data_IF_836780782257
#
_entry.id   IF_836780782257
#
_cell.length_a   1.000
_cell.length_b   1.000
_cell.length_c   1.000
_cell.angle_alpha   90.00
_cell.angle_beta   90.00
_cell.angle_gamma   90.00
#
_symmetry.space_group_name_H-M   'P 1'
#
loop_
_entity.id
_entity.type
_entity.pdbx_description
1 polymer ?
#
# COMPACT_ATOMS: atom_id res chain seq x y z
N UNK A 1 30.01 -27.71 35.03
CA UNK A 1 28.54 -28.21 34.85
C UNK A 1 27.91 -26.40 35.54
N UNK A 2 27.72 -25.05 35.32
CA UNK A 2 27.29 -24.13 36.03
C UNK A 2 25.59 -24.22 35.68
N UNK A 3 24.71 -24.54 36.74
CA UNK A 3 23.16 -24.10 36.00
C UNK A 3 22.72 -22.41 35.43
N UNK A 4 22.62 -22.37 34.21
CA UNK A 4 22.02 -21.35 33.92
C UNK A 4 20.85 -20.57 35.43
N UNK A 5 21.19 -19.35 35.62
CA UNK A 5 20.29 -18.92 36.70
C UNK A 5 19.01 -18.22 35.97
N UNK A 6 17.78 -18.51 35.96
CA UNK A 6 16.66 -18.02 35.59
C UNK A 6 16.40 -16.48 36.01
N UNK A 7 16.42 -15.50 35.92
CA UNK A 7 16.19 -14.00 35.95
C UNK A 7 14.76 -13.81 36.23
N UNK A 8 13.86 -13.89 37.13
CA UNK A 8 12.60 -13.83 37.23
C UNK A 8 12.43 -12.04 36.92
N UNK A 9 11.56 -11.40 36.07
CA UNK A 9 11.46 -10.43 36.27
C UNK A 9 10.18 -9.73 36.69
N UNK A 10 9.93 -9.56 37.76
CA UNK A 10 9.04 -9.25 39.11
C UNK A 10 8.93 -8.05 38.61
N UNK A 11 8.13 -6.99 38.47
CA UNK A 11 8.03 -5.50 38.40
C UNK A 11 8.01 -4.98 37.71
N UNK A 12 7.30 -5.23 36.34
CA UNK A 12 6.80 -4.29 35.68
C UNK A 12 5.04 -3.68 36.61
N UNK A 13 5.20 -2.27 36.54
CA UNK A 13 3.28 -2.09 36.72
C UNK A 13 2.65 -2.07 35.39
N UNK A 14 1.90 -3.06 36.04
CA UNK A 14 0.13 -3.26 34.72
C UNK A 14 -0.09 -1.86 34.67
N UNK A 15 -0.15 -1.35 33.43
CA UNK A 15 -0.74 -0.11 32.92
C UNK A 15 -2.01 -0.28 33.40
N UNK A 16 -3.31 0.79 34.31
CA UNK A 16 -4.89 0.42 33.92
C UNK A 16 -5.06 0.16 32.53
N UNK A 17 -5.95 -0.06 32.39
CA UNK A 17 -6.90 -0.27 31.59
C UNK A 17 -7.37 0.37 30.97
N UNK A 18 -6.80 1.19 29.78
CA UNK A 18 -7.51 2.70 29.67
C UNK A 18 -8.71 2.60 28.82
N UNK A 19 -9.78 3.05 29.64
CA UNK A 19 -11.23 3.35 29.30
C UNK A 19 -11.74 3.35 27.86
N UNK A 20 -12.02 2.34 27.56
CA UNK A 20 -12.84 3.04 25.86
C UNK A 20 -12.81 3.89 25.81
N UNK A 21 -12.48 4.89 25.22
CA UNK A 21 -12.79 5.96 24.41
C UNK A 21 -13.68 5.53 23.41
N UNK A 22 -15.11 5.65 23.78
CA UNK A 22 -15.92 5.33 22.43
C UNK A 22 -15.83 6.47 21.69
N UNK A 23 -15.26 6.43 20.37
CA UNK A 23 -15.32 6.88 19.28
C UNK A 23 -17.04 7.83 18.99
N UNK A 24 -17.33 9.23 18.53
CA UNK A 24 -18.30 9.51 18.35
C UNK A 24 -18.90 8.85 17.12
N UNK A 25 -17.86 8.47 16.72
CA UNK A 25 -18.57 8.30 15.30
C UNK A 25 -18.03 6.80 14.89
N UNK A 26 -19.87 6.06 13.98
CA UNK A 26 -19.64 5.04 13.86
C UNK A 26 -18.86 3.93 12.65
N UNK A 27 -18.21 3.10 13.71
CA UNK A 27 -16.80 2.44 12.31
C UNK A 27 -17.78 1.91 11.42
N UNK A 28 -17.50 2.26 10.11
CA UNK A 28 -17.36 1.85 9.01
C UNK A 28 -17.03 0.24 8.64
N UNK A 29 -18.23 -0.54 8.92
CA UNK A 29 -17.83 -2.50 8.61
C UNK A 29 -18.13 -2.81 7.43
N UNK A 30 -16.56 -3.02 7.23
CA UNK A 30 -16.62 -4.22 5.94
C UNK A 30 -15.85 -5.89 6.05
N UNK A 31 -16.66 -6.89 5.43
CA UNK A 31 -16.59 -8.27 5.67
C UNK A 31 -14.59 -7.99 5.15
N UNK A 32 -14.05 -7.46 4.20
CA UNK A 32 -12.64 -7.47 3.82
C UNK A 32 -12.31 -6.27 3.97
N UNK A 33 -10.89 -5.85 3.78
CA UNK A 33 -10.14 -4.61 3.84
C UNK A 33 -9.10 -5.21 3.44
N UNK A 34 -8.20 -4.54 2.27
CA UNK A 34 -7.02 -4.43 1.59
C UNK A 34 -6.42 -3.41 1.87
N UNK A 35 -5.24 -2.57 2.12
CA UNK A 35 -4.45 -2.04 2.20
C UNK A 35 -3.11 -2.17 1.79
N UNK A 36 -2.56 -1.88 1.29
CA UNK A 36 -0.52 -1.60 0.56
C UNK A 36 0.08 -0.53 0.62
N UNK A 37 1.28 -0.32 0.88
CA UNK A 37 2.51 0.45 0.27
C UNK A 37 2.35 1.15 1.09
N UNK A 38 2.48 1.34 2.71
CA UNK A 38 2.77 2.60 4.39
C UNK A 38 4.10 2.91 3.84
N UNK A 39 4.69 2.17 3.66
CA UNK A 39 6.14 2.45 3.92
C UNK A 39 6.47 3.08 5.23
N UNK A 40 6.30 2.31 6.45
CA UNK A 40 6.24 2.48 8.04
C UNK A 40 8.15 2.48 7.94
N UNK A 41 9.16 3.65 7.77
CA UNK A 41 9.98 4.15 8.49
C UNK A 41 10.51 4.90 7.43
N UNK A 42 9.88 5.53 5.75
CA UNK A 42 9.91 6.24 5.34
C UNK A 42 8.88 7.57 6.06
N UNK A 43 9.81 9.13 5.80
CA UNK A 43 9.03 10.18 5.81
C UNK A 43 7.89 10.92 5.29
N UNK A 44 7.71 10.01 4.32
CA UNK A 44 6.47 10.28 3.18
C UNK A 44 4.94 9.65 3.61
N UNK A 45 5.53 8.72 4.62
CA UNK A 45 4.54 7.48 5.24
C UNK A 45 3.48 8.81 5.81
N UNK A 46 2.27 8.85 5.18
CA UNK A 46 0.78 9.62 5.78
C UNK A 46 0.23 8.60 7.54
N UNK A 47 1.27 8.21 8.03
CA UNK A 47 0.91 7.26 9.20
C UNK A 47 -0.22 8.09 9.83
N UNK A 48 -0.42 9.71 10.13
CA UNK A 48 -1.60 10.00 11.08
C UNK A 48 -3.13 9.74 9.91
N UNK A 49 -2.64 9.63 8.89
CA UNK A 49 -3.97 9.67 8.22
C UNK A 49 -4.52 7.92 7.69
N UNK A 50 -3.33 7.15 7.82
CA UNK A 50 -4.23 5.53 8.20
C UNK A 50 -4.54 5.35 9.02
N UNK A 51 -3.75 6.46 10.24
CA UNK A 51 -4.19 5.76 11.57
C UNK A 51 -5.73 6.01 12.24
N UNK A 52 -6.44 7.75 11.28
CA UNK A 52 -7.26 7.66 11.09
C UNK A 52 -8.47 6.70 10.60
N UNK A 53 -7.99 6.55 9.17
CA UNK A 53 -8.68 5.05 8.71
C UNK A 53 -9.27 3.93 9.53
N UNK A 54 -7.92 3.59 10.06
CA UNK A 54 -7.78 2.31 10.59
C UNK A 54 -8.72 2.55 12.33
N UNK A 55 -8.77 3.76 12.46
CA UNK A 55 -10.37 3.77 13.58
C UNK A 55 -11.40 4.40 13.19
N UNK A 56 -11.44 4.45 12.17
CA UNK A 56 -13.06 4.72 11.40
C UNK A 56 -13.59 3.94 10.66
N UNK A 57 -12.59 2.62 10.34
CA UNK A 57 -12.99 1.50 9.22
C UNK A 57 -12.55 0.44 10.39
N UNK A 58 -13.56 -0.95 10.66
CA UNK A 58 -13.20 -2.27 11.09
C UNK A 58 -13.63 -3.68 10.11
N UNK A 59 -12.88 -4.93 9.82
CA UNK A 59 -13.41 -5.85 9.23
C UNK A 59 -13.17 -7.29 9.83
N UNK A 60 -13.75 -8.00 9.31
CA UNK A 60 -13.35 -9.44 9.39
C UNK A 60 -12.48 -9.72 9.08
N UNK A 61 -11.86 -9.38 8.04
CA UNK A 61 -10.56 -9.83 7.19
C UNK A 61 -9.61 -8.75 7.10
N UNK A 62 -8.32 -8.32 7.47
CA UNK A 62 -7.01 -7.48 6.81
C UNK A 62 -6.42 -8.24 6.19
N UNK A 63 -6.01 -7.69 5.03
CA UNK A 63 -4.83 -7.84 4.49
C UNK A 63 -4.17 -6.73 4.23
N UNK A 64 -2.61 -6.61 4.95
CA UNK A 64 -1.41 -6.23 4.31
C UNK A 64 -0.74 -6.54 3.09
N UNK A 65 -0.81 -5.56 1.89
CA UNK A 65 -0.56 -6.13 1.03
C UNK A 65 1.20 -5.57 0.42
N UNK A 66 1.89 -6.26 1.24
CA UNK A 66 3.59 -5.51 0.79
C UNK A 66 3.76 -3.91 1.32
N UNK A 67 4.67 -3.97 1.00
CA UNK A 67 5.66 -2.88 1.38
C UNK A 67 4.87 -2.14 2.88
N UNK A 68 4.73 -3.07 3.73
CA UNK A 68 4.38 -2.27 4.96
C UNK A 68 5.46 -1.45 6.27
N UNK A 69 6.77 -2.40 5.80
CA UNK A 69 8.10 -1.45 6.45
C UNK A 69 8.82 -0.99 5.17
N UNK A 70 9.86 -0.38 5.16
CA UNK A 70 10.08 0.65 4.66
C UNK A 70 11.59 0.23 5.19
N UNK A 71 12.04 -1.54 4.57
CA UNK A 71 13.78 -1.91 5.18
C UNK A 71 14.47 -1.33 4.36
N UNK A 72 14.55 -0.27 3.34
CA UNK A 72 15.46 0.37 2.51
C UNK A 72 15.94 1.69 2.98
N UNK A 73 14.91 2.55 3.83
CA UNK A 73 15.01 4.12 4.36
C UNK A 73 15.24 3.74 5.37
N UNK A 74 14.79 2.65 6.36
CA UNK A 74 14.75 2.44 7.65
C UNK A 74 17.15 1.99 8.08
N UNK A 75 17.16 1.21 6.76
CA UNK A 75 18.71 0.75 6.60
C UNK A 75 19.50 2.28 6.22
N UNK A 76 19.33 3.25 5.96
CA UNK A 76 19.53 4.19 5.24
C UNK A 76 19.80 5.08 6.49
N UNK A 77 18.39 5.60 7.06
CA UNK A 77 18.55 6.24 8.15
C UNK A 77 17.13 5.92 9.09
N UNK A 78 17.55 5.62 10.38
CA UNK A 78 16.42 5.12 11.27
C UNK A 78 15.33 6.68 11.47
N UNK A 79 14.38 6.60 10.93
CA UNK A 79 13.13 7.53 11.00
C UNK A 79 11.67 6.40 11.46
N UNK A 80 11.28 6.30 12.67
CA UNK A 80 10.28 5.93 13.77
C UNK A 80 9.71 6.65 14.66
N UNK A 81 8.77 7.88 14.11
CA UNK A 81 7.93 8.51 14.88
C UNK A 81 6.94 7.68 15.51
N UNK A 82 6.11 7.92 16.49
CA UNK A 82 5.17 7.61 17.49
C UNK A 82 4.10 7.40 16.23
N UNK A 83 3.87 8.02 15.30
CA UNK A 83 2.58 7.65 14.44
C UNK A 83 2.53 6.36 13.55
N UNK A 84 4.59 5.68 13.77
CA UNK A 84 4.52 5.05 12.75
C UNK A 84 4.10 3.65 14.30
N UNK A 85 4.58 3.46 15.23
CA UNK A 85 4.32 3.04 16.44
C UNK A 85 3.02 2.82 16.86
N UNK A 86 2.38 3.33 16.92
CA UNK A 86 0.67 3.69 17.03
C UNK A 86 0.20 2.67 15.66
N UNK A 87 0.33 2.46 14.29
CA UNK A 87 -0.04 2.52 13.46
C UNK A 87 -0.47 0.61 13.38
N UNK A 88 0.69 0.81 14.12
CA UNK A 88 1.07 -1.13 14.80
C UNK A 88 0.16 -1.59 15.42
N UNK A 89 0.59 -0.93 16.49
CA UNK A 89 -0.47 -1.52 17.66
C UNK A 89 -1.33 -1.45 17.49
N UNK A 90 -2.72 -0.58 16.03
CA UNK A 90 -3.56 -0.45 15.88
C UNK A 90 -3.97 -1.66 15.01
N UNK A 91 -3.40 -2.14 14.70
CA UNK A 91 -3.53 -3.39 13.52
C UNK A 91 -3.14 -4.47 14.21
N UNK A 92 -2.24 -4.51 15.39
CA UNK A 92 -2.11 -5.51 16.82
C UNK A 92 -3.32 -5.30 17.78
N UNK A 93 -4.13 -4.32 17.73
CA UNK A 93 -5.54 -4.33 18.57
C UNK A 93 -6.66 -4.92 17.69
N UNK A 94 -6.68 -4.69 15.97
CA UNK A 94 -8.03 -5.49 15.71
C UNK A 94 -7.64 -6.91 15.33
N UNK A 95 -6.23 -7.29 15.88
CA UNK A 95 -6.25 -8.91 15.96
C UNK A 95 -6.90 -9.39 16.84
N UNK A 96 -6.40 -8.73 18.24
CA UNK A 96 -7.24 -8.91 19.69
C UNK A 96 -8.45 -8.89 19.52
N UNK A 97 -9.41 -8.08 18.52
CA UNK A 97 -11.14 -7.53 18.66
C UNK A 97 -11.11 -9.03 17.69
N UNK A 98 -10.26 -9.95 17.15
CA UNK A 98 -11.06 -11.01 16.18
C UNK A 98 -11.26 -10.96 15.06
N UNK A 99 -10.09 -9.93 14.40
CA UNK A 99 -10.05 -9.57 12.80
C UNK A 99 -8.89 -10.60 12.61
N UNK A 100 -9.08 -11.27 11.24
CA UNK A 100 -7.89 -12.18 10.41
C UNK A 100 -6.82 -11.05 9.77
N UNK A 101 -5.94 -11.00 10.48
CA UNK A 101 -4.97 -10.33 9.84
C UNK A 101 -3.88 -10.78 8.83
N UNK A 102 -3.73 -10.44 7.48
CA UNK A 102 -2.23 -11.43 6.88
C UNK A 102 -1.48 -10.28 6.42
N UNK A 103 -0.54 -10.26 6.22
CA UNK A 103 0.50 -9.51 5.61
C UNK A 103 1.22 -10.61 5.08
N UNK A 104 1.29 -9.80 3.63
CA UNK A 104 2.29 -10.38 2.46
C UNK A 104 3.29 -9.42 2.40
N UNK A 105 4.05 -10.00 2.25
CA UNK A 105 5.60 -9.28 1.89
C UNK A 105 5.55 -8.39 0.69
N UNK A 106 6.61 -6.78 0.62
CA UNK A 106 7.01 -6.72 -0.76
C UNK A 106 8.03 -6.34 -0.51
N UNK A 107 8.80 -5.71 -1.99
CA UNK A 107 10.04 -5.79 -2.19
C UNK A 107 11.12 -4.47 -1.06
N UNK A 108 10.38 -3.69 -0.53
CA UNK A 108 10.70 -2.61 1.07
C UNK A 108 10.84 -4.11 1.92
N UNK A 109 10.15 -4.32 2.13
CA UNK A 109 9.62 -5.66 3.42
C UNK A 109 10.45 -6.66 3.22
N UNK A 110 10.90 -7.16 2.08
CA UNK A 110 11.42 -8.29 1.55
C UNK A 110 11.92 -9.79 2.29
N UNK A 111 12.51 -8.44 3.57
CA UNK A 111 12.85 -9.53 5.23
C UNK A 111 11.93 -10.76 5.68
N UNK A 112 10.98 -10.22 5.13
CA UNK A 112 9.59 -10.95 6.13
C UNK A 112 9.48 -12.14 5.26
N UNK A 113 9.54 -12.23 4.22
CA UNK A 113 9.43 -13.76 3.43
C UNK A 113 10.34 -14.73 3.97
N UNK A 114 11.32 -14.90 5.01
CA UNK A 114 11.91 -15.62 5.78
C UNK A 114 10.76 -16.40 6.89
N UNK A 115 10.21 -15.01 7.08
CA UNK A 115 9.11 -15.65 8.08
C UNK A 115 7.41 -16.05 7.69
N UNK A 116 7.24 -15.99 6.61
CA UNK A 116 6.36 -17.22 5.70
C UNK A 116 6.15 -18.15 6.55
N UNK A 117 4.29 -18.47 6.49
CA UNK A 117 3.68 -18.97 7.03
C UNK A 117 4.05 -19.00 8.91
N UNK A 118 4.50 -18.21 9.25
CA UNK A 118 4.64 -17.77 11.03
C UNK A 118 4.08 -16.60 11.14
N UNK A 119 3.83 -16.30 12.97
CA UNK A 119 2.64 -15.52 13.12
C UNK A 119 3.04 -14.78 14.19
N UNK A 120 3.38 -13.27 13.90
CA UNK A 120 3.62 -12.40 14.62
C UNK A 120 2.11 -11.45 15.59
N UNK A 121 2.08 -11.70 16.91
CA UNK A 121 0.70 -10.85 17.53
C UNK A 121 -0.13 -11.39 16.70
N UNK A 122 -0.44 -12.58 16.27
CA UNK A 122 -1.63 -13.04 15.81
C UNK A 122 -2.25 -12.40 14.02
N UNK A 123 -1.05 -11.62 13.49
CA UNK A 123 -0.49 -11.39 12.30
C UNK A 123 0.12 -12.11 11.57
N UNK A 124 -0.50 -12.85 10.28
CA UNK A 124 -0.41 -14.13 9.98
C UNK A 124 0.56 -13.63 8.65
N UNK A 125 2.33 -14.29 8.02
CA UNK A 125 3.19 -13.63 7.10
C UNK A 125 2.73 -14.96 6.01
N UNK A 126 2.06 -14.47 5.04
CA UNK A 126 2.13 -15.48 3.47
C UNK A 126 2.38 -14.77 2.43
N UNK A 127 2.99 -15.20 1.49
CA UNK A 127 3.85 -14.43 0.79
C UNK A 127 2.71 -14.01 -0.62
N UNK A 128 1.73 -14.70 -0.50
CA UNK A 128 0.59 -14.55 -1.17
C UNK A 128 -0.98 -15.45 -0.78
N UNK A 129 -1.58 -15.41 -1.15
CA UNK A 129 -3.02 -16.08 -0.75
C UNK A 129 -3.82 -15.82 -1.43
N UNK A 130 -5.31 -17.03 -1.76
CA UNK A 130 -6.18 -16.36 -2.22
C UNK A 130 -7.34 -16.18 -1.23
N UNK A 131 -8.00 -15.21 -1.43
CA UNK A 131 -9.26 -14.65 -0.87
C UNK A 131 -10.53 -14.91 -1.59
N UNK A 132 -11.51 -15.82 -0.57
CA UNK A 132 -12.88 -15.67 -1.58
C UNK A 132 -13.81 -14.74 -0.80
N UNK A 133 -14.08 -14.29 -1.71
CA UNK A 133 -15.89 -13.35 -1.56
C UNK A 133 -16.39 -13.97 -1.37
N UNK A 134 -18.11 -12.81 -1.04
CA UNK A 134 -19.16 -13.27 -0.23
C UNK A 134 -20.09 -13.85 -1.15
N UNK A 135 -20.13 -13.45 -1.91
CA UNK A 135 -19.91 -13.96 -3.94
C UNK A 135 -19.66 -15.26 -4.13
N UNK A 136 -18.72 -15.65 -3.64
CA UNK A 136 -18.04 -16.87 -3.76
C UNK A 136 -16.68 -16.56 -5.32
N UNK A 137 -16.12 -15.55 -5.38
CA UNK A 137 -15.46 -15.11 -5.88
C UNK A 137 -14.04 -15.67 -5.73
N UNK A 138 -12.97 -15.87 -6.36
CA UNK A 138 -11.47 -16.34 -5.61
C UNK A 138 -10.73 -15.13 -6.37
N UNK A 139 -10.05 -14.01 -5.24
CA UNK A 139 -9.05 -13.45 -5.80
C UNK A 139 -7.60 -13.48 -5.67
N UNK A 140 -6.60 -14.04 -5.87
CA UNK A 140 -5.63 -13.92 -5.69
C UNK A 140 -4.77 -12.56 -4.99
N UNK A 141 -3.93 -12.87 -3.84
CA UNK A 141 -3.86 -11.04 -3.25
C UNK A 141 -2.09 -11.65 -3.24
N UNK A 142 -1.70 -10.49 -3.67
CA UNK A 142 -0.18 -10.34 -3.95
C UNK A 142 0.18 -9.18 -3.66
N UNK A 143 1.43 -8.47 -3.38
CA UNK A 143 2.40 -7.28 -3.49
C UNK A 143 2.18 -7.05 -5.06
N UNK A 144 3.10 -7.91 -5.69
CA UNK A 144 3.11 -7.68 -7.32
C UNK A 144 4.72 -7.38 -7.75
N UNK A 145 5.71 -7.11 -6.72
CA UNK A 145 6.48 -6.93 -7.22
C UNK A 145 7.76 -7.91 -8.24
N UNK A 146 6.90 -9.24 -7.77
CA UNK A 146 7.35 -10.39 -8.77
C UNK A 146 7.47 -10.34 -9.91
N UNK A 147 6.42 -9.50 -10.77
CA UNK A 147 6.70 -8.79 -12.09
C UNK A 147 7.37 -7.86 -12.84
N UNK A 148 8.41 -7.56 -11.93
CA UNK A 148 8.72 -5.97 -12.13
C UNK A 148 10.02 -6.54 -12.60
N UNK A 149 10.37 -8.10 -13.12
CA UNK A 149 11.79 -8.68 -13.70
C UNK A 149 11.34 -8.20 -15.81
N UNK A 150 10.15 -8.25 -15.33
CA UNK A 150 9.37 -7.85 -17.07
C UNK A 150 9.75 -6.23 -17.29
N UNK A 151 9.83 -5.36 -16.03
CA UNK A 151 10.08 -4.23 -16.70
C UNK A 151 11.23 -3.02 -15.60
N UNK A 152 11.73 -2.22 -15.66
CA UNK A 152 12.43 -1.13 -15.26
C UNK A 152 11.98 0.07 -15.05
N UNK A 153 11.34 -0.01 -13.92
CA UNK A 153 10.26 1.48 -13.76
C UNK A 153 10.81 2.89 -13.29
N UNK A 154 10.50 3.65 -13.68
CA UNK A 154 11.17 5.22 -13.24
C UNK A 154 10.37 6.24 -12.18
N UNK A 155 10.64 5.76 -11.07
CA UNK A 155 9.75 6.72 -10.17
C UNK A 155 9.20 8.21 -10.16
N UNK A 156 10.00 8.99 -11.40
CA UNK A 156 9.86 10.53 -11.45
C UNK A 156 9.06 11.10 -12.29
N UNK A 157 8.17 9.70 -12.81
CA UNK A 157 6.91 9.91 -13.72
C UNK A 157 5.71 10.67 -13.11
N UNK A 158 5.50 10.38 -11.56
CA UNK A 158 4.53 10.83 -10.98
C UNK A 158 4.67 12.28 -10.21
N UNK A 159 5.59 12.86 -10.89
CA UNK A 159 5.51 14.26 -10.45
C UNK A 159 5.31 15.14 -11.88
N UNK A 160 4.40 14.76 -12.78
CA UNK A 160 4.50 15.42 -13.73
C UNK A 160 2.95 15.40 -13.98
N UNK A 161 1.86 15.75 -12.67
CA UNK A 161 0.92 16.70 -13.42
C UNK A 161 0.88 17.53 -14.19
N UNK A 162 -0.54 18.09 -14.10
CA UNK A 162 -0.68 18.98 -15.59
C UNK A 162 -0.63 20.15 -15.45
N UNK A 163 0.38 20.78 -14.25
CA UNK A 163 1.00 21.95 -14.76
C UNK A 163 2.73 21.68 -15.23
N UNK A 164 2.99 20.52 -15.29
CA UNK A 164 4.29 20.10 -15.32
C UNK A 164 4.67 20.34 -17.11
N UNK A 165 3.54 20.35 -17.71
CA UNK A 165 3.75 20.10 -19.66
C UNK A 165 3.72 21.40 -19.99
N UNK A 166 3.52 22.64 -19.61
CA UNK A 166 4.19 24.30 -19.94
C UNK A 166 5.42 24.70 -19.31
N UNK A 167 6.17 24.02 -18.22
CA UNK A 167 7.25 24.37 -17.64
C UNK A 167 8.35 23.55 -18.76
N UNK A 168 7.84 22.47 -18.38
CA UNK A 168 8.81 21.27 -19.78
C UNK A 168 9.29 21.87 -20.98
N UNK A 169 7.98 22.34 -21.68
CA UNK A 169 8.59 23.52 -23.12
C UNK A 169 8.69 24.93 -22.76
N UNK A 170 9.05 25.42 -21.58
CA UNK A 170 10.13 26.60 -21.31
C UNK A 170 11.16 26.21 -20.95
N UNK A 171 11.21 24.82 -20.00
CA UNK A 171 12.97 24.12 -20.17
C UNK A 171 13.57 23.33 -21.20
N UNK A 172 12.82 23.38 -22.44
CA UNK A 172 12.96 22.79 -23.04
C UNK A 172 13.84 23.39 -24.16
N UNK A 173 13.28 25.16 -24.33
CA UNK A 173 13.54 25.97 -24.94
C UNK A 173 14.83 26.61 -24.51
N UNK A 174 15.10 26.50 -23.17
CA UNK A 174 16.24 26.78 -22.32
C UNK A 174 17.56 25.98 -22.62
N UNK A 175 17.11 25.05 -22.59
CA UNK A 175 18.00 23.72 -22.81
C UNK A 175 18.48 24.11 -24.20
N UNK A 176 17.81 23.84 -25.13
CA UNK A 176 18.02 24.14 -26.92
C UNK A 176 18.92 25.46 -26.97
N UNK A 177 18.44 26.31 -26.21
CA UNK A 177 19.22 27.61 -26.52
C UNK A 177 20.73 27.83 -26.22
N UNK A 178 21.29 27.02 -24.70
CA UNK A 178 22.47 26.46 -24.64
C UNK A 178 22.87 25.26 -25.47
N UNK A 179 22.15 24.32 -25.51
CA UNK A 179 22.94 23.21 -26.55
C UNK A 179 23.11 23.56 -28.20
N UNK A 180 22.53 24.79 -28.52
CA UNK A 180 22.84 25.68 -29.62
C UNK A 180 24.05 26.36 -29.66
N UNK A 181 24.41 27.19 -28.07
CA UNK A 181 25.70 27.64 -28.32
C UNK A 181 26.61 27.02 -27.85
N UNK A 182 26.42 25.72 -27.54
CA UNK A 182 27.73 24.26 -27.31
C UNK A 182 27.67 23.82 -29.07
N UNK A 183 27.17 24.21 -29.58
CA UNK A 183 27.37 23.65 -31.40
C UNK A 183 26.35 21.92 -31.32
N UNK A 184 25.75 21.81 -30.10
CA UNK A 184 25.16 20.53 -30.40
C UNK A 184 23.71 20.64 -31.20
N UNK A 185 22.98 20.11 -31.69
CA UNK A 185 21.74 19.56 -32.87
C UNK A 185 20.37 19.93 -31.04
N UNK A 186 19.35 20.52 -31.80
CA UNK A 186 18.17 20.51 -31.15
C UNK A 186 17.71 19.21 -30.45
N UNK A 187 17.33 18.84 -29.42
CA UNK A 187 16.34 18.41 -28.69
C UNK A 187 15.44 18.43 -27.77
N UNK A 188 14.39 17.61 -28.25
CA UNK A 188 13.15 17.75 -27.92
C UNK A 188 12.42 17.08 -27.15
N UNK A 189 12.64 17.59 -25.59
CA UNK A 189 12.24 17.62 -24.27
C UNK A 189 11.00 16.63 -24.07
N UNK A 190 9.98 16.99 -25.01
CA UNK A 190 8.35 16.79 -25.17
C UNK A 190 8.60 15.70 -26.12
N UNK A 191 9.21 15.33 -27.40
CA UNK A 191 9.15 13.82 -27.61
C UNK A 191 9.83 12.76 -26.72
N UNK A 192 11.08 13.26 -25.99
CA UNK A 192 11.70 12.75 -25.07
C UNK A 192 10.71 11.99 -24.22
N UNK A 193 9.85 12.85 -23.68
CA UNK A 193 8.73 12.17 -22.41
C UNK A 193 7.88 11.25 -22.90
N UNK A 194 7.25 11.67 -23.96
CA UNK A 194 5.87 11.36 -24.98
C UNK A 194 6.54 10.10 -25.36
N UNK A 195 7.55 9.55 -25.39
CA UNK A 195 8.17 8.48 -25.56
C UNK A 195 8.16 7.32 -24.04
N UNK A 196 8.81 8.10 -23.33
CA UNK A 196 8.44 7.53 -21.68
C UNK A 196 7.14 7.23 -20.88
N UNK A 197 6.77 8.47 -21.17
CA UNK A 197 5.08 8.22 -20.92
C UNK A 197 4.15 7.10 -21.80
N UNK A 198 4.64 7.01 -23.02
CA UNK A 198 4.36 5.37 -24.07
C UNK A 198 5.12 4.57 -23.51
N UNK A 199 6.28 3.96 -22.79
CA UNK A 199 6.88 2.94 -22.48
C UNK A 199 5.96 2.69 -20.96
N UNK A 200 6.06 3.76 -20.34
CA UNK A 200 5.23 3.28 -18.90
C UNK A 200 3.87 2.69 -19.24
N UNK A 201 2.83 3.48 -19.81
CA UNK A 201 1.64 2.58 -20.46
C UNK A 201 1.38 1.69 -20.48
N UNK A 202 2.97 1.43 -21.47
CA UNK A 202 2.66 0.13 -22.22
C UNK A 202 3.52 -1.15 -21.08
N UNK A 203 4.44 -0.45 -19.99
CA UNK A 203 4.69 -1.34 -18.90
C UNK A 203 4.09 -1.85 -18.13
N UNK A 204 3.16 -0.48 -17.83
CA UNK A 204 2.04 -1.20 -16.79
C UNK A 204 0.91 -1.91 -17.38
N UNK A 205 0.35 -1.92 -18.72
CA UNK A 205 -0.65 -2.95 -19.31
C UNK A 205 0.48 -4.28 -19.19
N UNK A 206 1.64 -4.61 -19.44
CA UNK A 206 2.26 -5.77 -19.67
C UNK A 206 2.41 -6.40 -18.30
N UNK A 207 2.79 -5.80 -17.05
CA UNK A 207 2.54 -6.28 -15.84
C UNK A 207 1.26 -6.61 -15.32
N UNK A 208 0.28 -5.71 -15.57
CA UNK A 208 -1.27 -6.25 -15.12
C UNK A 208 -1.37 -7.29 -16.13
N UNK A 209 -1.20 -7.49 -17.41
CA UNK A 209 -1.48 -8.64 -18.07
C UNK A 209 -0.43 -10.02 -17.86
N UNK A 210 0.45 -9.72 -17.43
CA UNK A 210 1.13 -10.88 -16.98
C UNK A 210 0.67 -11.33 -15.42
N UNK A 211 0.05 -10.44 -14.30
CA UNK A 211 -0.47 -11.36 -13.40
C UNK A 211 -1.92 -11.66 -13.51
N UNK A 212 -2.60 -11.11 -14.87
CA UNK A 212 -3.72 -11.64 -14.72
C UNK A 212 -3.99 -13.16 -15.78
N UNK A 213 -2.41 -13.33 -16.55
CA UNK A 213 -2.64 -14.77 -16.91
C UNK A 213 -1.72 -15.84 -15.75
N UNK A 214 -0.99 -15.50 -14.79
CA UNK A 214 -0.75 -16.14 -13.81
C UNK A 214 -2.13 -16.29 -12.43
N UNK A 215 -2.70 -15.16 -12.13
CA UNK A 215 -4.35 -15.26 -11.52
C UNK A 215 -4.79 -16.40 -12.01
N UNK A 216 -5.43 -16.54 -13.40
CA UNK A 216 -5.97 -17.73 -14.29
C UNK A 216 -5.22 -19.01 -14.22
N UNK A 217 -4.32 -19.29 -13.77
CA UNK A 217 -3.51 -20.77 -13.65
C UNK A 217 -3.48 -20.61 -11.91
N UNK A 218 -3.79 -20.01 -11.38
CA UNK A 218 -4.22 -20.16 -9.85
C UNK A 218 -5.81 -20.17 -9.98
N UNK A 219 -6.26 -20.35 -10.89
CA UNK A 219 -8.35 -20.47 -10.88
C UNK A 219 -8.99 -19.29 -9.78
N UNK A 220 -7.91 -18.14 -10.16
CA UNK A 220 -8.74 -16.91 -9.30
C UNK A 220 -9.75 -16.31 -10.66
N UNK A 221 -11.08 -15.63 -10.13
CA UNK A 221 -11.85 -14.63 -10.93
C UNK A 221 -10.87 -12.97 -10.98
N UNK A 222 -10.06 -12.46 -10.19
CA UNK A 222 -9.45 -11.43 -10.31
C UNK A 222 -7.66 -11.34 -9.11
N UNK A 223 -7.60 -10.39 -8.79
CA UNK A 223 -6.02 -10.08 -8.34
C UNK A 223 -6.67 -8.89 -7.68
N UNK A 224 -5.82 -8.80 -6.20
CA UNK A 224 -5.76 -7.71 -5.61
C UNK A 224 -4.34 -7.27 -5.64
N UNK A 225 -3.80 -5.96 -5.44
CA UNK A 225 -2.48 -6.02 -5.28
C UNK A 225 -2.40 -4.46 -5.01
N UNK A 226 -0.68 -4.15 -4.68
CA UNK A 226 0.19 -2.84 -4.02
C UNK A 226 0.88 -2.41 -5.58
N UNK A 227 1.96 -2.56 -4.99
CA UNK A 227 3.42 -2.38 -5.53
C UNK A 227 3.14 -0.94 -6.84
N UNK A 228 2.50 -0.23 -7.38
CA UNK A 228 2.72 0.59 -8.60
C UNK A 228 2.03 1.26 -7.93
N UNK A 229 1.68 1.67 -6.82
CA UNK A 229 0.74 2.77 -5.92
C UNK A 229 -0.35 3.56 -6.85
N UNK A 230 -0.77 2.79 -7.72
CA UNK A 230 -2.09 3.30 -8.48
C UNK A 230 -3.34 2.78 -8.16
N UNK A 231 -4.13 3.52 -7.23
CA UNK A 231 -5.37 3.46 -6.64
C UNK A 231 -6.51 2.88 -7.93
N UNK A 232 -6.67 1.53 -8.20
CA UNK A 232 -7.34 1.07 -9.22
C UNK A 232 -8.49 -0.08 -8.99
N UNK A 233 -9.96 0.00 -9.43
CA UNK A 233 -10.56 -1.44 -9.65
C UNK A 233 -11.19 -1.16 -11.14
N UNK A 234 -10.35 -2.35 -11.61
CA UNK A 234 -11.45 -2.54 -13.32
C UNK A 234 -11.35 -3.80 -13.62
N UNK A 235 -12.07 -3.90 -14.69
CA UNK A 235 -12.16 -5.30 -15.16
C UNK A 235 -11.02 -5.86 -16.39
N UNK A 236 -10.33 -6.77 -16.32
CA UNK A 236 -9.37 -7.09 -17.74
C UNK A 236 -9.64 -8.32 -18.07
N UNK A 237 -9.96 -8.67 -19.31
CA UNK A 237 -10.28 -9.64 -20.07
C UNK A 237 -11.08 -10.57 -19.02
N UNK A 238 -12.38 -9.86 -18.74
CA UNK A 238 -13.00 -10.86 -18.20
C UNK A 238 -13.05 -10.95 -16.36
N UNK A 239 -11.89 -10.77 -16.01
CA UNK A 239 -11.04 -10.67 -14.54
C UNK A 239 -11.17 -9.37 -13.72
N UNK A 240 -10.99 -9.11 -12.53
CA UNK A 240 -11.09 -8.34 -12.24
C UNK A 240 -9.98 -7.86 -11.47
N UNK A 241 -9.14 -7.00 -12.17
CA UNK A 241 -7.97 -6.53 -11.22
C UNK A 241 -8.25 -5.27 -10.17
N UNK A 242 -7.89 -5.37 -8.75
CA UNK A 242 -7.81 -4.48 -8.01
C UNK A 242 -6.41 -3.95 -7.41
N UNK A 243 -5.62 -2.70 -7.44
CA UNK A 243 -4.48 -2.15 -6.70
C UNK A 243 -5.29 -1.18 -5.79
N UNK A 244 -4.81 -1.68 -4.44
CA UNK A 244 -4.98 -1.03 -3.74
C UNK A 244 -5.02 0.83 -3.02
N UNK A 245 -3.40 1.00 -4.05
CA UNK A 245 -3.10 1.95 -4.25
C UNK A 245 -2.00 2.09 -3.01
N UNK A 246 -1.47 3.35 -2.35
CA UNK A 246 -0.72 3.18 -1.10
C UNK A 246 -0.72 4.50 0.00
N UNK A 247 -0.55 4.48 1.01
CA UNK A 247 -0.76 5.47 2.06
C UNK A 247 0.47 6.79 2.30
N UNK A 248 0.95 7.03 0.52
CA UNK A 248 2.01 8.37 0.56
C UNK A 248 1.41 9.37 -0.29
N UNK A 249 0.60 8.90 -0.92
CA UNK A 249 -0.11 9.60 -2.01
C UNK A 249 -1.91 9.73 -2.26
N UNK A 250 -2.18 8.38 -2.94
CA UNK A 250 -3.39 8.06 -2.90
C UNK A 250 -4.20 7.96 -1.31
N UNK A 251 -3.44 7.67 -0.41
CA UNK A 251 -4.60 7.42 0.99
C UNK A 251 -5.31 6.29 0.59
N UNK A 252 -5.48 5.61 -0.02
CA UNK A 252 -6.29 4.04 -0.38
C UNK A 252 -6.50 2.94 -0.24
N UNK A 253 -7.72 2.24 0.01
CA UNK A 253 -7.98 0.97 0.36
C UNK A 253 -8.71 0.18 -0.24
N UNK A 254 -8.82 -1.03 -0.63
CA UNK A 254 -9.68 -1.73 -1.67
C UNK A 254 -10.42 -2.34 -0.29
N UNK A 255 -12.14 -2.28 -0.42
CA UNK A 255 -12.82 -2.82 0.48
C UNK A 255 -13.64 -3.88 -0.50
N UNK A 256 -14.08 -5.21 0.64
CA UNK A 256 -15.27 -5.75 0.51
C UNK A 256 -16.42 -5.48 0.99
N UNK A 257 -17.62 -5.73 0.94
CA UNK A 257 -18.93 -5.50 1.39
C UNK A 257 -19.48 -6.49 1.73
N UNK A 258 -20.47 -7.09 2.86
CA UNK A 258 -20.85 -8.63 3.51
C UNK A 258 -21.66 -8.66 1.68
N UNK A 259 -21.97 -8.59 0.91
CA UNK A 259 -22.65 -8.90 -0.20
C UNK A 259 -21.74 -9.58 -1.31
N UNK A 260 -20.03 -8.82 -0.84
CA UNK A 260 -19.16 -9.67 -2.15
C UNK A 260 -18.81 -8.40 -3.10
N UNK A 261 -19.66 -7.09 -3.05
CA UNK A 261 -19.14 -6.16 -3.64
C UNK A 261 -18.12 -5.72 -3.56
N UNK A 262 -16.97 -5.32 -4.13
CA UNK A 262 -15.92 -4.45 -4.04
C UNK A 262 -15.86 -3.05 -4.04
N UNK A 263 -14.77 -2.43 -3.77
CA UNK A 263 -15.13 -0.73 -3.69
C UNK A 263 -13.22 -0.07 -3.30
N UNK A 264 -13.27 0.85 -4.17
CA UNK A 264 -12.18 1.83 -4.01
C UNK A 264 -12.86 3.10 -3.12
N UNK A 265 -12.08 2.99 -2.11
CA UNK A 265 -12.44 4.15 -1.18
C UNK A 265 -11.13 4.78 -1.10
N UNK A 266 -10.89 6.54 -0.82
CA UNK A 266 -10.63 7.35 -0.85
C UNK A 266 -10.24 8.03 0.55
N UNK A 267 -8.92 8.06 1.04
CA UNK A 267 -9.76 8.31 3.06
C UNK A 267 -8.69 10.04 2.82
N UNK A 268 -9.79 11.01 2.76
CA UNK A 268 -9.31 12.52 2.77
C UNK A 268 -9.34 12.97 4.49
N UNK A 269 -9.46 11.64 5.11
CA UNK A 269 -9.97 11.79 6.71
C UNK A 269 -11.02 11.80 7.17
N UNK A 270 -11.78 11.76 8.51
CA UNK A 270 -13.07 11.64 8.64
C UNK A 270 -13.60 12.89 8.09
N UNK A 271 -15.21 13.56 7.30
CA UNK A 271 -15.84 14.68 7.55
C UNK A 271 -16.36 15.36 8.71
N UNK A 272 -15.26 16.32 9.15
CA UNK A 272 -15.13 17.37 10.39
C UNK A 272 -16.79 17.10 10.71
N UNK A 273 -16.75 16.82 12.11
CA UNK A 273 -18.22 16.82 12.95
C UNK A 273 -19.30 18.16 12.19
N UNK A 274 -19.80 18.30 12.18
CA UNK A 274 -20.40 19.23 11.17
C UNK A 274 -20.67 20.27 12.48
N UNK A 275 -20.09 21.43 12.75
CA UNK A 275 -19.96 22.68 13.66
C UNK A 275 -21.61 22.05 13.91
N UNK A 276 -22.19 22.67 15.15
CA UNK A 276 -23.16 22.89 15.12
C UNK A 276 -24.20 24.06 14.51
N UNK A 277 -25.41 23.69 13.97
CA UNK A 277 -26.32 24.42 13.01
C UNK A 277 -26.53 25.56 14.51
N UNK A 278 -26.11 27.11 14.35
CA UNK A 278 -26.14 27.96 14.78
C UNK A 278 -27.36 28.33 14.78
#
# INVERSE_FOLDING_TARGET
MNPIGTTRIDGLPLHPAEASVVSPHPSRRYRTIWISDFHLGWRACEADRLLDFLKHHDADHWYLVGDILDGWALKRSWNWPQSHNDVVQKLLRKVRKGARVVCIPGNHDEFLHQFARLSFGGIIVLPDTVHETADGRRFWVLHGDQFDSIVHYAPWLTVLGNNGYDLMIHIGRFLNRIRRRLGFADWSLAAYLKRRVKNIVRFVTDYEQAMMREARRHGADGVVCGHIHKAEIRTIDGMTYGNCGDWVESCSALVEHFDGRMELVHWNGAPDAAAPAG
#
